data_IF_394661425803
#
_entry.id   IF_394661425803
#
_cell.length_a   1.000
_cell.length_b   1.000
_cell.length_c   1.000
_cell.angle_alpha   90.00
_cell.angle_beta   90.00
_cell.angle_gamma   90.00
#
_symmetry.space_group_name_H-M   'P 1'
#
loop_
_entity.id
_entity.type
_entity.pdbx_description
1 polymer ?
#
# COMPACT_ATOMS: atom_id res chain seq x y z
N UNK A 1 44.78 7.33 21.00
CA UNK A 1 44.34 5.84 21.56
C UNK A 1 43.07 6.00 22.69
N UNK A 2 41.66 6.42 21.59
CA UNK A 2 40.40 6.60 22.87
C UNK A 2 39.22 5.59 21.80
N UNK A 3 39.26 4.33 22.91
CA UNK A 3 38.61 3.16 22.45
C UNK A 3 37.74 3.63 21.47
N UNK A 4 37.52 2.93 20.27
CA UNK A 4 36.57 2.46 19.09
C UNK A 4 35.94 1.12 19.63
N UNK A 5 34.74 1.81 20.76
CA UNK A 5 33.92 0.79 20.54
C UNK A 5 32.89 0.55 19.50
N UNK A 6 33.26 -0.53 18.82
CA UNK A 6 31.95 -0.83 17.25
C UNK A 6 30.96 -1.55 17.92
N UNK A 7 29.87 -1.35 17.53
CA UNK A 7 28.63 -1.51 18.25
C UNK A 7 28.27 -3.05 17.72
N UNK A 8 29.09 -3.68 17.00
CA UNK A 8 29.11 -5.41 16.87
C UNK A 8 29.58 -5.99 18.56
N UNK A 9 29.64 -5.63 19.29
CA UNK A 9 30.04 -6.62 20.65
C UNK A 9 29.45 -5.56 21.46
N UNK A 10 27.89 -5.87 21.62
CA UNK A 10 27.40 -5.47 22.65
C UNK A 10 27.96 -7.13 24.02
N UNK A 11 27.95 -6.46 25.00
CA UNK A 11 27.99 -7.69 26.10
C UNK A 11 27.32 -8.58 25.55
N UNK A 12 27.98 -10.11 26.10
CA UNK A 12 27.40 -11.20 25.61
C UNK A 12 25.69 -11.24 26.84
N UNK A 13 25.54 -10.57 28.02
CA UNK A 13 24.16 -10.58 27.94
C UNK A 13 23.27 -9.87 27.96
N UNK A 14 23.73 -8.74 27.14
CA UNK A 14 22.59 -8.24 25.50
C UNK A 14 22.38 -8.76 24.34
N UNK A 15 23.08 -9.99 24.19
CA UNK A 15 23.07 -10.64 23.21
C UNK A 15 22.03 -11.74 23.71
N UNK A 16 22.17 -12.24 24.72
CA UNK A 16 21.05 -13.37 25.43
C UNK A 16 19.66 -12.50 25.90
N UNK A 17 19.60 -11.58 26.54
CA UNK A 17 18.56 -10.76 25.82
C UNK A 17 17.58 -10.47 25.10
N UNK A 18 17.98 -10.32 23.78
CA UNK A 18 17.88 -10.02 22.53
C UNK A 18 17.44 -11.22 22.04
N UNK A 19 18.21 -12.70 22.16
CA UNK A 19 18.10 -13.55 21.79
C UNK A 19 16.54 -14.17 22.56
N UNK A 20 16.50 -13.87 24.07
CA UNK A 20 15.16 -14.74 24.85
C UNK A 20 13.71 -13.80 24.62
N UNK A 21 14.13 -12.52 24.01
CA UNK A 21 12.61 -11.35 22.93
C UNK A 21 12.35 -12.56 21.91
N UNK A 22 12.61 -12.87 20.98
CA UNK A 22 12.27 -13.53 19.94
C UNK A 22 11.93 -15.66 20.33
N UNK A 23 12.94 -15.98 21.42
CA UNK A 23 12.13 -17.22 21.76
C UNK A 23 10.92 -17.18 22.51
N UNK A 24 10.35 -16.13 22.93
CA UNK A 24 8.87 -16.08 23.62
C UNK A 24 7.75 -17.13 22.82
N UNK A 25 8.11 -17.31 21.50
CA UNK A 25 6.58 -17.75 20.55
C UNK A 25 7.78 -18.95 19.98
N UNK A 26 6.97 -20.52 19.68
CA UNK A 26 7.39 -21.85 19.45
C UNK A 26 7.15 -21.39 17.78
N UNK A 27 8.12 -22.69 16.82
CA UNK A 27 8.34 -21.71 15.39
C UNK A 27 6.53 -21.95 14.94
N UNK A 28 5.58 -23.21 15.42
CA UNK A 28 4.00 -23.11 15.02
C UNK A 28 3.34 -22.23 15.28
N UNK A 29 4.01 -21.26 16.80
CA UNK A 29 3.17 -20.24 16.99
C UNK A 29 3.56 -19.07 16.21
N UNK A 30 5.07 -18.88 15.94
CA UNK A 30 5.36 -18.25 14.62
C UNK A 30 4.59 -17.72 13.30
N UNK A 31 4.39 -19.02 12.64
CA UNK A 31 3.74 -19.50 11.39
C UNK A 31 2.49 -18.93 11.72
N UNK A 32 1.61 -19.36 12.93
CA UNK A 32 0.51 -19.38 12.63
C UNK A 32 -0.06 -17.63 13.03
N UNK A 33 0.67 -17.06 13.84
CA UNK A 33 0.49 -15.30 13.92
C UNK A 33 0.94 -14.76 12.78
N UNK A 34 2.00 -15.12 12.05
CA UNK A 34 2.07 -14.54 10.12
C UNK A 34 1.06 -14.85 9.18
N UNK A 35 0.68 -16.06 9.47
CA UNK A 35 -0.53 -16.60 8.67
C UNK A 35 -1.86 -15.62 8.51
N UNK A 36 -2.03 -15.63 10.23
CA UNK A 36 -3.59 -14.87 10.33
C UNK A 36 -3.20 -12.91 10.13
N UNK A 37 -2.25 -12.56 10.42
CA UNK A 37 -1.49 -10.94 9.89
C UNK A 37 -1.50 -11.20 8.63
N UNK A 38 -1.22 -12.14 7.69
CA UNK A 38 -0.78 -12.14 6.64
C UNK A 38 -2.20 -11.98 5.88
N UNK A 39 -3.31 -12.75 5.97
CA UNK A 39 -4.99 -12.28 5.73
C UNK A 39 -5.11 -11.44 6.20
N UNK A 40 -5.07 -10.86 7.23
CA UNK A 40 -5.62 -9.66 7.49
C UNK A 40 -4.91 -8.65 6.43
N UNK A 41 -3.82 -8.82 6.01
CA UNK A 41 -3.12 -7.68 4.96
C UNK A 41 -3.95 -7.87 3.61
N UNK A 42 -4.32 -9.08 3.56
CA UNK A 42 -4.99 -9.08 2.08
C UNK A 42 -6.30 -8.59 2.02
N UNK A 43 -6.91 -8.45 3.17
CA UNK A 43 -8.27 -7.78 2.99
C UNK A 43 -8.27 -6.31 2.10
N UNK A 44 -7.84 -5.50 3.05
CA UNK A 44 -7.63 -4.30 2.27
C UNK A 44 -7.84 -4.02 1.00
N UNK A 45 -6.55 -4.74 0.28
CA UNK A 45 -6.18 -4.83 -1.28
C UNK A 45 -7.40 -5.77 -2.30
N UNK A 46 -8.11 -6.53 -1.48
CA UNK A 46 -9.23 -7.13 -1.84
C UNK A 46 -10.63 -6.42 -2.13
N UNK A 47 -10.83 -5.95 -1.15
CA UNK A 47 -12.23 -4.96 -0.29
C UNK A 47 -12.38 -4.06 -1.53
N UNK A 48 -10.91 -3.28 -1.93
CA UNK A 48 -10.92 -2.08 -2.68
C UNK A 48 -10.93 -2.48 -3.61
N UNK A 49 -10.19 -3.15 -4.61
CA UNK A 49 -9.83 -4.26 -5.84
C UNK A 49 -10.89 -5.12 -6.41
N UNK A 50 -11.90 -5.61 -5.66
CA UNK A 50 -12.98 -6.35 -6.05
C UNK A 50 -14.04 -5.79 -6.26
N UNK A 51 -14.45 -4.71 -5.79
CA UNK A 51 -15.57 -3.40 -6.40
C UNK A 51 -15.43 -2.80 -7.38
N UNK A 52 -14.34 -2.92 -8.40
CA UNK A 52 -14.23 -1.84 -9.37
C UNK A 52 -14.92 -2.94 -10.13
N UNK A 53 -14.71 -3.95 -10.42
CA UNK A 53 -15.44 -4.58 -11.82
C UNK A 53 -17.10 -4.87 -11.53
N UNK A 54 -17.66 -4.57 -10.07
CA UNK A 54 -19.32 -4.47 -9.88
C UNK A 54 -19.58 -3.56 -9.65
N UNK A 55 -18.48 -2.01 -10.34
CA UNK A 55 -19.43 -0.76 -10.50
C UNK A 55 -20.48 -0.71 -11.10
N UNK A 56 -20.99 -1.15 -12.71
CA UNK A 56 -22.00 -1.02 -13.78
C UNK A 56 -23.47 -1.95 -13.34
N UNK A 57 -22.26 -2.96 -12.31
CA UNK A 57 -24.02 -3.60 -11.79
C UNK A 57 -24.56 -2.86 -10.41
N UNK A 58 -24.09 -1.89 -9.39
CA UNK A 58 -24.23 -1.19 -8.57
C UNK A 58 -24.93 0.04 -8.69
N UNK A 59 -24.32 0.77 -9.97
CA UNK A 59 -24.85 1.94 -10.62
C UNK A 59 -26.31 1.15 -10.87
N UNK A 60 -26.77 0.63 -11.65
CA UNK A 60 -28.06 -0.03 -12.08
C UNK A 60 -29.27 -0.63 -11.09
N UNK A 61 -28.84 -1.45 -9.70
CA UNK A 61 -29.48 -1.46 -8.85
C UNK A 61 -29.95 -0.68 -7.97
N UNK A 62 -28.96 0.72 -7.78
CA UNK A 62 -28.75 1.74 -6.99
C UNK A 62 -30.01 2.56 -7.46
N UNK A 63 -30.14 2.37 -9.06
CA UNK A 63 -30.70 3.90 -10.03
C UNK A 63 -29.51 4.54 -9.91
N UNK A 64 -28.46 5.17 -10.10
CA UNK A 64 -27.46 5.85 -10.32
C UNK A 64 -26.56 6.03 -11.48
N UNK A 65 -25.77 6.91 -11.65
CA UNK A 65 -24.60 6.95 -12.44
C UNK A 65 -23.04 5.76 -12.44
N UNK A 66 -22.81 5.08 -13.01
CA UNK A 66 -21.37 4.90 -12.78
C UNK A 66 -20.00 5.92 -12.16
N UNK A 67 -20.44 6.99 -12.48
CA UNK A 67 -19.87 8.49 -12.16
C UNK A 67 -19.56 8.51 -10.61
N UNK A 68 -20.74 8.63 -10.39
CA UNK A 68 -21.30 8.40 -8.83
C UNK A 68 -20.83 7.43 -7.83
N UNK A 69 -21.26 5.82 -8.78
CA UNK A 69 -20.72 4.77 -7.51
C UNK A 69 -18.75 4.89 -7.70
N UNK A 70 -18.02 5.24 -8.53
CA UNK A 70 -16.99 5.22 -8.61
C UNK A 70 -16.04 6.37 -7.81
N UNK A 71 -16.97 6.54 -7.43
CA UNK A 71 -16.50 7.97 -6.26
C UNK A 71 -16.49 7.07 -4.90
N UNK A 72 -17.48 6.22 -5.13
CA UNK A 72 -16.79 5.28 -3.60
C UNK A 72 -15.47 4.64 -3.51
N UNK A 73 -14.90 4.40 -4.72
CA UNK A 73 -14.05 4.20 -5.16
C UNK A 73 -12.27 5.25 -4.07
N UNK A 74 -12.40 6.19 -4.57
CA UNK A 74 -12.11 7.38 -3.72
C UNK A 74 -12.23 7.32 -2.53
N UNK A 75 -13.52 7.63 -2.28
CA UNK A 75 -13.82 7.67 -0.75
C UNK A 75 -12.93 6.25 0.02
N UNK A 76 -13.08 5.78 -0.05
CA UNK A 76 -12.50 4.40 0.00
C UNK A 76 -11.02 4.28 0.64
N UNK A 77 -10.19 5.10 -0.67
CA UNK A 77 -8.72 4.74 -0.77
C UNK A 77 -8.34 6.19 0.23
N UNK A 78 -9.56 7.17 0.72
CA UNK A 78 -9.31 8.53 1.50
C UNK A 78 -9.02 8.28 2.38
N UNK A 79 -10.46 7.12 3.06
CA UNK A 79 -10.52 6.62 4.57
C UNK A 79 -9.76 5.26 4.77
N UNK A 80 -9.11 4.34 3.69
CA UNK A 80 -8.06 3.91 4.28
C UNK A 80 -6.94 4.24 4.35
N UNK A 81 -6.17 5.64 3.75
CA UNK A 81 -5.48 6.29 4.30
C UNK A 81 -5.86 7.05 5.52
N UNK A 82 -6.68 7.44 6.59
CA UNK A 82 -6.97 8.03 7.35
C UNK A 82 -6.52 6.81 8.52
N UNK A 83 -7.03 5.57 7.72
CA UNK A 83 -7.31 4.57 9.03
C UNK A 83 -5.82 3.88 9.38
N UNK A 84 -5.32 3.58 8.09
CA UNK A 84 -3.50 3.15 8.22
C UNK A 84 -3.07 4.03 9.03
N UNK A 85 -2.71 5.05 9.54
CA UNK A 85 -2.38 5.83 10.15
C UNK A 85 -2.85 6.20 11.33
N UNK A 86 -4.09 6.29 11.64
CA UNK A 86 -4.07 5.79 13.37
C UNK A 86 -4.01 4.34 14.10
N UNK A 87 -4.58 3.46 12.93
CA UNK A 87 -3.86 1.73 13.49
C UNK A 87 -3.09 1.68 13.08
N UNK A 88 -1.68 2.16 12.46
CA UNK A 88 -0.24 2.54 12.54
C UNK A 88 -0.02 3.22 14.17
N UNK A 89 0.11 4.57 14.40
CA UNK A 89 -0.17 5.37 15.56
C UNK A 89 -0.24 4.80 16.44
N UNK A 90 -1.62 4.36 16.89
CA UNK A 90 -2.38 3.89 17.85
C UNK A 90 -1.75 2.16 18.14
N UNK A 91 -0.95 1.11 17.01
CA UNK A 91 -0.32 -0.59 17.22
C UNK A 91 1.03 0.15 17.92
N UNK A 92 1.69 1.44 17.78
CA UNK A 92 2.87 1.53 18.35
C UNK A 92 2.64 1.51 20.44
N UNK A 93 1.93 2.98 20.08
CA UNK A 93 1.37 3.07 21.85
C UNK A 93 0.73 1.87 22.75
N UNK A 94 -0.44 1.22 21.96
CA UNK A 94 -1.17 0.53 22.83
C UNK A 94 -0.83 -1.25 23.03
N UNK A 95 -0.10 -0.91 21.88
CA UNK A 95 0.30 -2.77 21.27
C UNK A 95 -0.53 -3.07 20.32
N UNK A 96 0.12 -4.50 19.35
CA UNK A 96 -0.50 -4.50 18.11
C UNK A 96 -1.74 -5.46 17.91
N UNK A 97 -1.70 -6.05 18.89
CA UNK A 97 -3.52 -7.22 19.10
C UNK A 97 -4.46 -6.02 19.40
N UNK A 98 -4.81 -4.91 20.39
CA UNK A 98 -5.72 -3.88 20.06
C UNK A 98 -6.31 -3.59 18.69
N UNK A 99 -5.11 -2.74 17.73
CA UNK A 99 -5.23 -3.00 16.55
C UNK A 99 -6.15 -3.62 15.80
N UNK A 100 -6.16 -5.24 15.73
CA UNK A 100 -6.78 -6.08 14.64
C UNK A 100 -8.43 -6.22 15.82
N UNK A 101 -7.89 -6.34 17.03
CA UNK A 101 -9.37 -6.16 17.46
C UNK A 101 -10.44 -5.41 17.22
N UNK A 102 -10.25 -3.83 17.31
CA UNK A 102 -11.07 -2.57 17.13
C UNK A 102 -11.01 -3.02 15.37
N UNK A 103 -10.41 -2.88 14.42
CA UNK A 103 -9.83 -2.95 12.90
C UNK A 103 -10.84 -3.64 12.30
N UNK A 104 -10.78 -5.11 12.72
CA UNK A 104 -11.53 -6.11 11.89
C UNK A 104 -13.43 -6.32 12.38
N UNK A 105 -13.88 -6.07 13.34
CA UNK A 105 -14.78 -5.48 13.51
C UNK A 105 -15.68 -4.28 12.83
N UNK A 106 -14.73 -3.39 12.92
CA UNK A 106 -15.12 -1.74 12.07
C UNK A 106 -15.36 -2.60 10.56
N UNK A 107 -14.61 -3.46 10.07
CA UNK A 107 -14.50 -3.72 8.45
C UNK A 107 -15.44 -4.68 8.38
N UNK A 108 -15.78 -5.26 9.50
CA UNK A 108 -17.19 -6.49 9.57
C UNK A 108 -18.62 -5.57 9.02
N UNK A 109 -18.45 -4.99 10.48
CA UNK A 109 -19.72 -3.68 9.88
C UNK A 109 -20.04 -3.17 8.92
N UNK A 110 -18.96 -2.21 8.46
CA UNK A 110 -18.68 -1.27 7.13
C UNK A 110 -19.17 -2.97 6.30
N UNK A 111 -18.29 -3.70 5.93
CA UNK A 111 -19.05 -5.02 4.68
C UNK A 111 -20.39 -5.31 5.12
N UNK A 112 -21.36 -5.59 5.95
CA UNK A 112 -22.31 -5.27 6.19
C UNK A 112 -23.45 -4.54 6.03
N UNK A 113 -23.01 -3.36 6.17
CA UNK A 113 -23.48 -2.12 5.91
C UNK A 113 -23.28 -1.60 4.40
N UNK A 114 -22.56 -2.12 3.90
CA UNK A 114 -22.01 -2.21 2.39
C UNK A 114 -23.43 -2.88 1.42
N UNK A 115 -22.96 -4.38 2.00
CA UNK A 115 -24.32 -5.43 1.57
C UNK A 115 -25.39 -5.50 1.78
N UNK A 116 -26.24 -4.42 2.34
CA UNK A 116 -27.25 -4.37 3.23
C UNK A 116 -27.68 -2.40 2.41
N UNK A 117 -26.74 -1.88 1.82
CA UNK A 117 -27.14 -0.96 0.81
C UNK A 117 -27.87 -0.33 0.16
N UNK A 118 -29.08 0.20 0.38
CA UNK A 118 -30.21 0.97 -0.69
C UNK A 118 -30.13 2.04 -1.25
N UNK A 119 -29.25 3.01 -0.34
CA UNK A 119 -29.20 4.26 -0.74
C UNK A 119 -27.86 4.39 -1.61
N UNK A 120 -27.61 5.27 -2.01
CA UNK A 120 -25.75 6.21 -2.25
C UNK A 120 -25.03 6.23 -1.04
N UNK A 121 -25.67 7.39 -0.09
CA UNK A 121 -25.27 7.77 0.72
C UNK A 121 -24.56 7.07 1.77
N UNK A 122 -25.36 5.87 1.79
CA UNK A 122 -25.44 4.86 3.05
C UNK A 122 -24.26 4.18 2.63
N UNK A 123 -24.43 3.49 1.27
CA UNK A 123 -23.10 3.16 0.64
C UNK A 123 -22.03 3.73 1.33
N UNK A 124 -21.52 5.22 0.26
CA UNK A 124 -20.66 5.95 0.60
C UNK A 124 -20.36 5.71 2.32
N UNK A 125 -21.01 5.79 2.73
CA UNK A 125 -20.50 5.77 4.44
C UNK A 125 -20.20 4.33 5.12
N UNK A 126 -20.87 3.55 4.66
CA UNK A 126 -20.08 2.37 5.01
C UNK A 126 -18.80 1.80 4.37
N UNK A 127 -19.09 2.42 3.13
CA UNK A 127 -17.49 2.36 2.35
C UNK A 127 -16.38 3.15 2.85
N UNK A 128 -16.63 4.05 3.53
CA UNK A 128 -15.93 4.30 4.42
C UNK A 128 -15.57 3.76 5.89
N UNK A 129 -16.32 3.52 6.62
CA UNK A 129 -16.40 2.47 7.79
C UNK A 129 -15.62 1.25 7.82
N UNK A 130 -15.87 0.40 6.10
CA UNK A 130 -15.12 -0.70 6.33
C UNK A 130 -13.30 0.09 5.40
N UNK A 131 -13.74 0.43 4.92
CA UNK A 131 -11.85 0.74 4.14
C UNK A 131 -11.24 1.58 5.99
N UNK A 132 -11.44 2.09 6.51
CA UNK A 132 -10.62 2.41 7.61
C UNK A 132 -10.49 1.05 8.80
N UNK A 133 -11.29 0.27 8.78
CA UNK A 133 -11.57 -0.82 9.48
C UNK A 133 -10.30 -2.03 8.54
N UNK A 134 -10.44 -1.93 7.68
CA UNK A 134 -9.57 -2.81 6.78
C UNK A 134 -7.84 -2.51 6.74
N UNK A 135 -7.91 -1.38 7.12
CA UNK A 135 -6.85 -0.73 6.90
C UNK A 135 -5.40 -0.98 7.89
N UNK A 136 -5.77 -1.05 8.83
CA UNK A 136 -5.21 -1.69 10.32
C UNK A 136 -4.17 -3.30 9.83
N UNK A 137 -4.78 -3.86 8.67
CA UNK A 137 -4.06 -5.11 8.20
C UNK A 137 -2.64 -5.28 8.22
N UNK A 138 -2.51 -4.03 6.80
CA UNK A 138 -1.38 -4.04 6.42
C UNK A 138 -0.48 -3.39 6.92
N UNK A 139 -1.19 -1.56 7.61
CA UNK A 139 -0.37 -0.88 8.59
C UNK A 139 0.73 -1.70 9.85
N UNK A 140 -0.49 -2.75 10.15
CA UNK A 140 0.32 -2.98 11.66
C UNK A 140 1.30 -4.47 11.33
N UNK A 141 0.67 -5.03 10.24
CA UNK A 141 1.51 -6.31 9.85
C UNK A 141 2.62 -6.22 9.94
N UNK A 142 3.16 -5.57 8.88
CA UNK A 142 4.68 -5.46 8.96
C UNK A 142 5.79 -5.31 10.93
N UNK A 143 5.05 -4.69 11.59
CA UNK A 143 5.40 -4.54 12.56
C UNK A 143 5.40 -5.56 13.49
N UNK A 144 4.21 -6.40 13.32
CA UNK A 144 4.00 -7.61 13.98
C UNK A 144 4.87 -8.70 13.59
N UNK A 145 5.61 -8.98 12.21
CA UNK A 145 6.06 -9.67 12.13
C UNK A 145 8.00 -9.30 12.19
N UNK A 146 8.14 -7.88 12.66
CA UNK A 146 9.46 -7.41 13.06
C UNK A 146 9.40 -7.90 14.90
N UNK A 147 8.04 -7.93 15.13
CA UNK A 147 8.15 -8.32 16.98
C UNK A 147 8.79 -9.86 16.93
N UNK A 148 8.01 -10.48 15.95
CA UNK A 148 8.52 -12.05 16.12
C UNK A 148 9.41 -12.49 15.75
N UNK A 149 9.87 -11.99 14.44
CA UNK A 149 11.09 -12.65 14.06
C UNK A 149 12.12 -11.77 14.26
N UNK A 150 13.48 -12.76 14.51
CA UNK A 150 15.16 -12.69 14.16
C UNK A 150 15.50 -11.64 12.90
N UNK A 151 15.97 -10.68 12.74
CA UNK A 151 16.94 -10.04 11.50
C UNK A 151 16.96 -10.96 10.75
N UNK A 152 17.90 -12.14 11.10
CA UNK A 152 18.12 -13.29 9.54
C UNK A 152 16.81 -13.67 9.00
N UNK A 153 15.96 -13.80 9.93
CA UNK A 153 15.03 -15.02 9.38
C UNK A 153 13.45 -13.70 8.69
N UNK A 154 13.61 -12.45 9.69
CA UNK A 154 12.31 -11.76 9.67
C UNK A 154 12.22 -11.41 7.41
N UNK A 155 13.66 -11.04 7.03
CA UNK A 155 13.49 -10.85 5.54
C UNK A 155 12.67 -11.64 4.56
N UNK A 156 12.33 -12.95 5.02
CA UNK A 156 11.69 -14.01 4.09
C UNK A 156 10.00 -13.92 5.09
N UNK A 157 9.62 -14.06 6.23
CA UNK A 157 8.54 -13.87 6.62
C UNK A 157 7.81 -12.54 6.28
N UNK A 158 8.18 -11.70 6.31
CA UNK A 158 8.00 -10.24 5.66
C UNK A 158 7.66 -10.57 3.99
N UNK A 159 8.28 -11.36 3.44
CA UNK A 159 8.41 -11.25 1.78
C UNK A 159 7.14 -12.27 1.17
N UNK A 160 6.63 -13.34 2.76
CA UNK A 160 5.53 -13.96 2.78
C UNK A 160 4.17 -13.80 3.22
N UNK A 161 4.26 -12.88 3.63
CA UNK A 161 2.87 -11.80 3.79
C UNK A 161 3.37 -10.70 3.33
N UNK A 162 3.80 -10.13 2.49
CA UNK A 162 3.50 -8.90 1.64
C UNK A 162 3.18 -9.70 0.20
N UNK A 163 3.68 -10.48 0.00
CA UNK A 163 3.05 -11.75 -1.20
C UNK A 163 1.66 -12.46 -1.44
N UNK A 164 1.23 -12.64 -0.03
CA UNK A 164 0.20 -12.46 0.96
C UNK A 164 -1.13 -11.42 0.57
N UNK A 165 -0.59 -10.52 0.98
CA UNK A 165 -1.27 -9.43 0.47
C UNK A 165 -1.48 -8.89 -0.61
N UNK A 166 -0.76 -8.86 -1.80
CA UNK A 166 -0.60 -8.68 -2.82
C UNK A 166 -1.78 -9.88 -3.86
N UNK A 167 -1.16 -11.22 -3.43
CA UNK A 167 -2.83 -12.35 -3.71
C UNK A 167 -3.63 -11.71 -3.65
N UNK A 168 -4.01 -10.59 -2.49
CA UNK A 168 -5.02 -9.85 -2.58
C UNK A 168 -6.02 -9.08 -3.32
N UNK A 169 -5.21 -8.59 -4.04
CA UNK A 169 -5.30 -7.58 -4.71
C UNK A 169 -5.28 -8.36 -6.69
N UNK A 170 -4.21 -8.98 -6.92
CA UNK A 170 -4.68 -9.77 -7.74
C UNK A 170 -6.00 -10.99 -8.17
N UNK A 171 -6.67 -11.81 -6.91
CA UNK A 171 -7.77 -12.10 -7.05
C UNK A 171 -8.85 -11.27 -6.71
N UNK A 172 -9.12 -10.53 -6.14
CA UNK A 172 -9.94 -9.04 -5.95
C UNK A 172 -11.05 -8.91 -7.14
N UNK A 173 -10.06 -8.47 -8.01
CA UNK A 173 -11.05 -8.50 -9.55
C UNK A 173 -11.95 -9.59 -10.18
N UNK A 174 -11.19 -10.42 -10.50
CA UNK A 174 -11.20 -11.94 -11.03
C UNK A 174 -12.48 -12.73 -9.57
N UNK A 175 -12.56 -12.45 -8.58
CA UNK A 175 -13.37 -13.26 -7.58
C UNK A 175 -14.35 -12.58 -7.59
N UNK A 176 -14.83 -10.84 -7.25
CA UNK A 176 -15.28 -9.62 -7.55
C UNK A 176 -15.90 -9.99 -8.65
N UNK A 177 -15.85 -9.48 -9.73
CA UNK A 177 -16.36 -9.97 -10.96
C UNK A 177 -17.89 -11.43 -11.35
N UNK A 178 -16.82 -12.52 -10.67
CA UNK A 178 -17.36 -13.67 -10.65
C UNK A 178 -18.65 -13.67 -9.44
N UNK A 179 -18.41 -13.18 -8.94
CA UNK A 179 -19.33 -13.56 -7.82
C UNK A 179 -20.76 -12.15 -8.31
N UNK A 180 -20.13 -11.24 -8.37
CA UNK A 180 -21.07 -10.06 -9.13
C UNK A 180 -21.73 -10.94 -9.85
N UNK A 181 -21.17 -11.46 -11.35
CA UNK A 181 -22.30 -11.79 -12.38
C UNK A 181 -22.97 -13.10 -12.00
N UNK A 182 -22.75 -13.85 -11.46
CA UNK A 182 -23.36 -15.01 -11.11
C UNK A 182 -24.23 -15.15 -9.81
N UNK A 183 -23.95 -14.10 -8.53
CA UNK A 183 -24.70 -14.02 -8.13
C UNK A 183 -25.08 -12.85 -7.67
N UNK A 184 -24.29 -11.75 -6.76
CA UNK A 184 -24.68 -10.17 -6.66
C UNK A 184 -23.35 -9.61 -5.72
N UNK A 185 -22.90 -8.51 -6.27
CA UNK A 185 -21.71 -7.66 -5.90
C UNK A 185 -22.29 -7.67 -4.22
N UNK A 186 -23.86 -7.85 -3.57
CA UNK A 186 -23.61 -7.87 -2.25
C UNK A 186 -23.10 -8.93 -1.53
N UNK A 187 -23.02 -10.20 -2.26
CA UNK A 187 -22.88 -11.25 -1.82
C UNK A 187 -21.26 -11.49 -1.22
N UNK A 188 -21.06 -10.58 -2.16
CA UNK A 188 -19.54 -10.48 -2.45
C UNK A 188 -18.90 -9.88 -0.62
N UNK A 189 -19.50 -8.69 -0.53
CA UNK A 189 -19.52 -8.05 0.47
C UNK A 189 -19.83 -8.75 1.73
N UNK A 190 -21.34 -9.32 1.70
CA UNK A 190 -21.32 -10.59 2.94
C UNK A 190 -20.63 -11.55 2.95
N UNK A 191 -19.63 -11.68 2.08
CA UNK A 191 -18.21 -12.58 1.85
C UNK A 191 -17.30 -12.29 2.59
N UNK A 192 -16.99 -10.77 2.57
CA UNK A 192 -16.30 -10.07 2.90
C UNK A 192 -16.51 -10.11 4.63
N UNK A 193 -17.72 -10.19 4.55
CA UNK A 193 -17.74 -9.85 6.37
C UNK A 193 -17.90 -11.38 7.05
N UNK A 194 -18.43 -12.42 6.39
CA UNK A 194 -18.20 -13.51 7.51
C UNK A 194 -16.73 -14.35 7.13
N UNK A 195 -16.03 -13.73 5.79
CA UNK A 195 -13.87 -13.89 6.17
C UNK A 195 -13.80 -12.83 7.14
N UNK A 196 -13.99 -12.00 7.42
CA UNK A 196 -13.70 -10.50 8.42
C UNK A 196 -13.90 -11.34 10.11
N UNK A 197 -15.30 -11.75 9.92
CA UNK A 197 -15.88 -12.14 11.32
C UNK A 197 -14.81 -13.77 11.60
N UNK A 198 -14.52 -14.56 10.76
CA UNK A 198 -13.61 -15.84 11.26
C UNK A 198 -12.51 -14.90 11.36
N UNK A 199 -11.77 -14.35 10.73
CA UNK A 199 -10.60 -14.19 11.40
C UNK A 199 -10.47 -12.88 12.47
N UNK A 200 -11.63 -12.49 12.71
CA UNK A 200 -11.71 -11.83 13.86
C UNK A 200 -11.68 -13.04 14.88
N UNK A 201 -12.56 -13.43 15.40
CA UNK A 201 -12.66 -14.98 15.89
C UNK A 201 -11.20 -15.59 15.85
N UNK A 202 -10.69 -15.41 15.14
CA UNK A 202 -8.99 -16.10 14.60
C UNK A 202 -8.37 -15.57 16.16
N UNK A 203 -8.15 -14.25 15.61
CA UNK A 203 -7.38 -13.43 16.11
C UNK A 203 -7.23 -13.13 17.25
N UNK A 204 -9.02 -12.68 18.50
CA UNK A 204 -9.33 -12.95 19.38
C UNK A 204 -8.78 -14.03 20.75
N UNK A 205 -8.41 -15.24 19.83
CA UNK A 205 -8.12 -16.53 20.57
C UNK A 205 -6.55 -16.42 20.06
N UNK A 206 -6.36 -16.93 18.85
CA UNK A 206 -5.03 -17.12 18.26
C UNK A 206 -4.26 -15.92 18.43
N UNK A 207 -4.23 -15.00 18.45
CA UNK A 207 -3.04 -13.58 18.28
C UNK A 207 -3.12 -13.42 19.84
N UNK A 208 -1.72 -13.13 19.87
CA UNK A 208 -0.90 -13.01 21.51
C UNK A 208 -0.48 -11.53 21.21
N UNK A 209 -0.22 -10.72 22.24
CA UNK A 209 0.37 -8.96 22.25
C UNK A 209 1.89 -9.56 21.58
N UNK A 210 2.27 -8.94 20.52
CA UNK A 210 3.63 -9.63 20.16
C UNK A 210 4.34 -8.38 20.07
N UNK A 211 3.99 -7.01 20.88
CA UNK A 211 5.04 -5.98 20.72
C UNK A 211 5.88 -6.50 22.70
N UNK A 212 7.22 -6.29 22.04
CA UNK A 212 8.52 -6.66 22.92
C UNK A 212 7.84 -5.63 24.48
N UNK A 213 8.56 -6.16 25.38
CA UNK A 213 7.87 -5.61 26.84
C UNK A 213 8.40 -4.36 27.06
N UNK A 214 8.26 -3.46 27.24
CA UNK A 214 8.70 -2.28 27.98
C UNK A 214 8.77 -0.74 26.49
N UNK A 215 8.32 -1.97 25.37
CA UNK A 215 8.59 -0.42 24.00
C UNK A 215 7.28 -0.24 23.51
N UNK A 216 6.37 -0.17 24.36
CA UNK A 216 5.07 0.15 24.00
C UNK A 216 4.74 1.65 24.38
N UNK A 217 4.34 2.57 23.59
CA UNK A 217 4.40 3.75 24.35
C UNK A 217 3.35 3.85 25.51
N UNK A 218 2.76 3.31 26.11
CA UNK A 218 1.89 3.05 27.16
C UNK A 218 3.02 2.87 28.48
N UNK A 219 3.55 1.82 28.20
CA UNK A 219 4.87 1.10 28.92
C UNK A 219 5.65 2.40 29.13
N UNK A 220 6.50 2.83 28.34
CA UNK A 220 6.82 4.13 28.33
C UNK A 220 6.64 5.18 29.31
N UNK A 221 5.47 5.58 28.75
CA UNK A 221 4.93 6.81 30.14
C UNK A 221 4.64 6.34 31.32
N UNK A 222 4.19 4.66 31.63
CA UNK A 222 4.04 4.21 32.93
C UNK A 222 5.40 4.25 33.57
N UNK A 223 6.85 4.18 32.83
CA UNK A 223 7.75 4.03 33.55
C UNK A 223 8.72 5.38 33.44
N UNK A 224 8.38 6.32 33.17
CA UNK A 224 8.36 8.00 33.02
C UNK A 224 7.86 8.68 34.61
N UNK A 225 6.82 7.98 34.84
CA UNK A 225 5.63 8.29 35.83
C UNK A 225 5.64 7.55 37.02
N UNK A 226 6.64 7.63 38.00
CA UNK A 226 6.52 6.66 38.82
C UNK A 226 4.99 6.33 40.23
N UNK A 227 4.51 7.78 39.55
CA UNK A 227 3.34 7.84 40.62
C UNK A 227 2.25 7.70 39.90
N UNK A 228 2.08 6.84 38.60
CA UNK A 228 1.40 5.81 37.82
C UNK A 228 1.49 4.30 37.99
N UNK A 229 1.72 3.95 38.57
CA UNK A 229 2.21 2.38 39.16
C UNK A 229 1.07 1.75 39.91
N UNK A 230 0.05 2.38 40.31
CA UNK A 230 -1.03 2.26 40.60
C UNK A 230 -2.52 2.59 39.81
N UNK A 231 -2.33 2.96 38.71
CA UNK A 231 -3.53 3.87 38.40
C UNK A 231 -4.05 2.71 36.92
N UNK A 232 -5.28 2.74 36.77
CA UNK A 232 -6.04 1.60 35.63
C UNK A 232 -5.55 1.39 34.58
N UNK A 233 -4.93 -0.06 34.20
CA UNK A 233 -4.38 -0.54 32.98
C UNK A 233 -5.05 0.17 31.43
N UNK A 234 -5.58 0.96 31.61
CA UNK A 234 -5.74 1.61 30.27
C UNK A 234 -6.30 2.74 30.23
N UNK A 235 -5.44 3.90 30.19
CA UNK A 235 -5.74 5.43 29.97
C UNK A 235 -5.92 5.59 28.54
N UNK A 236 -7.04 6.24 28.60
CA UNK A 236 -7.17 6.50 26.91
C UNK A 236 -6.34 8.00 26.32
N UNK A 237 -5.19 7.61 25.86
CA UNK A 237 -4.52 9.01 25.15
C UNK A 237 -4.57 9.48 23.66
N UNK A 238 -5.27 10.81 23.54
CA UNK A 238 -5.31 11.22 22.06
C UNK A 238 -3.50 11.25 21.64
N UNK A 239 -3.60 10.31 20.34
CA UNK A 239 -2.71 10.57 20.05
C UNK A 239 -2.60 10.77 18.21
N UNK A 240 -1.54 11.97 17.95
CA UNK A 240 -1.81 12.66 16.47
C UNK A 240 -1.37 11.21 15.58
N UNK A 241 -2.25 11.23 14.90
CA UNK A 241 -2.06 10.39 13.60
C UNK A 241 -1.13 10.83 12.23
N UNK A 242 -1.20 11.91 12.69
CA UNK A 242 -1.00 12.52 11.28
C UNK A 242 0.45 13.33 11.68
N UNK A 243 1.02 13.39 12.28
CA UNK A 243 2.89 13.50 13.03
C UNK A 243 3.89 12.72 11.98
N UNK A 244 3.50 11.53 11.43
CA UNK A 244 4.65 11.05 10.57
C UNK A 244 4.86 12.21 9.01
N UNK A 245 3.87 12.83 8.64
CA UNK A 245 3.32 13.87 7.51
C UNK A 245 4.41 14.55 7.73
N UNK A 246 5.09 14.68 9.18
CA UNK A 246 6.79 16.19 9.44
C UNK A 246 7.53 15.64 8.55
N UNK A 247 8.52 14.18 8.12
CA UNK A 247 9.03 13.86 7.29
C UNK A 247 9.16 14.30 6.02
N UNK A 248 7.59 14.56 5.01
CA UNK A 248 7.83 14.76 4.21
C UNK A 248 8.05 16.35 3.75
N UNK A 249 8.69 17.19 5.18
CA UNK A 249 9.38 18.48 4.52
C UNK A 249 10.58 18.27 3.88
N UNK A 250 11.35 17.25 4.17
CA UNK A 250 11.89 16.52 3.27
C UNK A 250 11.67 17.10 1.62
N UNK A 251 12.51 17.60 1.07
CA UNK A 251 11.98 18.16 -0.10
C UNK A 251 12.63 16.44 -0.85
N UNK A 252 13.67 15.71 -0.79
CA UNK A 252 13.87 14.32 -1.26
C UNK A 252 12.73 13.39 -1.00
N UNK A 253 12.01 13.41 0.09
CA UNK A 253 10.96 12.66 0.65
C UNK A 253 9.57 12.79 -0.22
N UNK A 254 9.38 14.15 -0.41
CA UNK A 254 8.28 14.88 -0.83
C UNK A 254 8.02 14.39 -2.43
N UNK A 255 9.24 14.95 -3.03
CA UNK A 255 9.56 14.61 -4.75
C UNK A 255 9.45 13.31 -4.86
N UNK A 256 10.15 11.90 -3.82
CA UNK A 256 10.12 11.00 -4.47
C UNK A 256 8.64 10.56 -3.93
N UNK A 257 7.58 10.73 -3.12
CA UNK A 257 6.42 10.29 -2.97
C UNK A 257 5.42 10.89 -3.61
N UNK A 258 5.94 12.31 -4.36
CA UNK A 258 4.96 12.87 -5.25
C UNK A 258 5.42 11.87 -6.45
N UNK A 259 6.86 11.56 -6.89
CA UNK A 259 6.63 10.56 -8.32
C UNK A 259 5.57 8.99 -8.02
N UNK A 260 6.18 8.40 -7.14
CA UNK A 260 5.56 7.51 -6.43
C UNK A 260 4.07 7.34 -6.50
N UNK A 261 3.44 8.74 -6.37
CA UNK A 261 1.83 8.76 -6.20
C UNK A 261 1.54 9.20 -8.14
N UNK A 262 2.46 10.36 -8.94
CA UNK A 262 1.99 10.21 -10.07
C UNK A 262 1.90 8.82 -10.86
N UNK A 263 2.89 7.57 -10.72
CA UNK A 263 2.85 6.55 -11.10
C UNK A 263 1.38 5.62 -10.90
N UNK A 264 1.04 5.91 -9.72
CA UNK A 264 -0.47 5.36 -9.68
C UNK A 264 -1.44 5.61 -10.38
N UNK A 265 -1.48 7.39 -10.55
CA UNK A 265 -2.42 7.73 -11.12
C UNK A 265 -2.74 6.75 -12.31
N UNK A 266 -1.78 6.48 -13.27
CA UNK A 266 -1.55 5.55 -14.48
C UNK A 266 -2.22 4.37 -14.45
N UNK A 267 -2.24 3.50 -12.98
CA UNK A 267 -2.52 2.78 -13.00
C UNK A 267 -3.66 3.00 -12.60
N UNK A 268 -4.32 3.59 -11.97
CA UNK A 268 -6.16 3.72 -11.49
C UNK A 268 -6.62 3.80 -12.24
N UNK A 269 -6.09 4.79 -13.38
CA UNK A 269 -6.59 5.11 -14.62
C UNK A 269 -6.73 4.62 -15.18
N UNK A 270 -6.00 3.66 -15.74
CA UNK A 270 -6.61 2.12 -15.99
C UNK A 270 -7.66 1.35 -15.59
N UNK A 271 -7.48 1.04 -14.89
CA UNK A 271 -7.75 0.26 -13.45
C UNK A 271 -9.94 0.69 -13.48
N UNK A 272 -9.93 1.81 -12.70
CA UNK A 272 -11.07 2.33 -12.50
C UNK A 272 -12.84 2.72 -13.64
N UNK A 273 -11.77 3.20 -14.46
CA UNK A 273 -12.78 3.61 -15.75
C UNK A 273 -12.80 2.49 -17.09
N UNK A 274 -12.16 0.83 -16.46
CA UNK A 274 -11.81 -0.12 -17.20
C UNK A 274 -13.57 -0.79 -17.78
N UNK A 275 -14.31 -1.29 -16.79
CA UNK A 275 -15.37 -1.28 -17.62
C UNK A 275 -16.47 -0.27 -18.73
N UNK A 276 -16.58 0.84 -18.30
CA UNK A 276 -16.76 1.95 -19.17
C UNK A 276 -15.82 2.08 -20.11
N UNK A 277 -14.38 2.01 -20.91
CA UNK A 277 -13.52 2.01 -21.66
C UNK A 277 -13.43 1.22 -22.19
N UNK A 278 -13.06 0.00 -22.22
CA UNK A 278 -12.53 -1.30 -22.33
C UNK A 278 -13.84 -2.32 -22.68
N UNK A 279 -14.76 -2.22 -21.72
CA UNK A 279 -15.67 -3.05 -21.71
C UNK A 279 -16.79 -2.27 -22.32
N UNK A 280 -17.29 -0.99 -22.89
CA UNK A 280 -17.97 -0.65 -23.33
C UNK A 280 -17.10 -1.00 -25.04
N UNK A 281 -16.48 0.03 -25.20
CA UNK A 281 -15.32 -0.16 -26.12
C UNK A 281 -15.52 -1.38 -26.95
N UNK A 282 -14.97 -2.71 -26.35
CA UNK A 282 -14.90 -4.27 -27.05
C UNK A 282 -16.65 -5.07 -26.68
N UNK A 283 -17.74 -4.32 -26.78
CA UNK A 283 -18.86 -5.07 -26.04
C UNK A 283 -18.34 -6.50 -25.09
N UNK A 284 -18.00 -5.97 -23.82
CA UNK A 284 -18.01 -6.84 -22.54
C UNK A 284 -19.23 -6.41 -21.61
N UNK A 285 -19.96 -7.15 -21.57
CA UNK A 285 -20.92 -7.44 -21.04
C UNK A 285 -21.19 -7.90 -19.76
N UNK A 286 -19.99 -9.05 -19.20
CA UNK A 286 -19.88 -9.77 -18.25
C UNK A 286 -18.70 -9.51 -17.48
N UNK A 287 -19.51 -9.31 -15.89
CA UNK A 287 -18.66 -8.52 -15.03
C UNK A 287 -17.60 -9.69 -15.00
N UNK A 288 -17.71 -10.79 -14.47
CA UNK A 288 -16.68 -11.99 -14.60
C UNK A 288 -15.37 -11.63 -15.84
N UNK A 289 -15.87 -11.48 -17.32
CA UNK A 289 -14.70 -10.67 -17.98
C UNK A 289 -14.41 -9.96 -17.86
N UNK A 290 -14.95 -8.82 -17.46
CA UNK A 290 -14.23 -7.42 -17.00
C UNK A 290 -13.28 -7.25 -15.80
N UNK A 291 -13.68 -8.23 -14.50
CA UNK A 291 -12.73 -9.08 -13.98
C UNK A 291 -11.34 -9.62 -14.52
N UNK A 292 -11.46 -10.52 -15.69
CA UNK A 292 -10.69 -11.11 -15.78
C UNK A 292 -9.94 -10.28 -16.58
N UNK A 293 -10.07 -9.00 -17.15
CA UNK A 293 -9.03 -8.47 -17.60
C UNK A 293 -7.87 -7.08 -17.03
N UNK A 294 -8.29 -7.43 -15.60
CA UNK A 294 -7.36 -6.80 -14.15
C UNK A 294 -6.13 -7.64 -14.28
N UNK A 295 -6.53 -9.20 -14.77
CA UNK A 295 -4.86 -10.12 -14.97
C UNK A 295 -3.88 -10.13 -15.14
N UNK A 296 -4.09 -9.09 -16.27
CA UNK A 296 -2.42 -8.55 -17.09
C UNK A 296 -1.81 -7.91 -16.01
N UNK A 297 -2.58 -7.31 -15.24
CA UNK A 297 -1.63 -6.09 -14.33
C UNK A 297 -1.36 -6.68 -13.66
N UNK A 298 -1.99 -7.02 -12.83
CA UNK A 298 -1.71 -7.89 -11.32
C UNK A 298 -0.61 -8.84 -12.11
N UNK A 299 -0.34 -9.86 -12.68
CA UNK A 299 0.68 -10.17 -13.05
C UNK A 299 1.63 -9.30 -13.84
N UNK A 300 1.26 -7.98 -13.98
CA UNK A 300 2.96 -7.13 -14.34
C UNK A 300 3.22 -7.01 -12.96
N UNK A 301 2.31 -6.53 -11.77
CA UNK A 301 3.02 -6.32 -11.01
C UNK A 301 3.86 -7.40 -10.14
N UNK A 302 3.16 -8.54 -10.53
CA UNK A 302 4.14 -9.67 -9.54
C UNK A 302 5.65 -10.04 -9.91
N UNK A 303 5.09 -9.74 -11.50
CA UNK A 303 6.79 -10.01 -12.18
C UNK A 303 7.77 -8.22 -12.47
N UNK A 304 6.89 -7.42 -12.29
CA UNK A 304 7.33 -5.92 -11.89
C UNK A 304 8.48 -6.10 -10.46
N UNK A 305 8.29 -6.33 -9.36
CA UNK A 305 8.60 -6.44 -8.12
C UNK A 305 10.16 -7.59 -7.99
N UNK A 306 10.24 -8.35 -8.37
CA UNK A 306 11.17 -8.67 -8.28
C UNK A 306 12.48 -8.36 -9.51
N UNK A 307 12.34 -8.04 -11.04
CA UNK A 307 12.51 -7.34 -11.67
C UNK A 307 13.48 -5.98 -11.34
N UNK A 308 12.21 -5.00 -10.46
CA UNK A 308 12.31 -3.81 -10.12
C UNK A 308 13.61 -4.08 -9.00
N UNK A 309 13.49 -4.66 -7.84
CA UNK A 309 14.45 -5.12 -7.00
C UNK A 309 16.06 -5.46 -7.89
N UNK A 310 16.03 -6.46 -8.78
CA UNK A 310 17.22 -6.69 -9.23
C UNK A 310 18.07 -5.64 -10.62
N UNK A 311 17.01 -4.76 -10.85
CA UNK A 311 17.35 -3.58 -11.65
C UNK A 311 18.25 -2.66 -10.88
N UNK A 312 17.29 -2.22 -9.53
CA UNK A 312 17.79 -1.04 -8.89
C UNK A 312 19.27 -1.91 -8.21
N UNK A 313 19.38 -3.13 -7.97
CA UNK A 313 20.76 -3.57 -6.84
C UNK A 313 21.62 -3.50 -8.12
N UNK A 314 21.45 -3.76 -9.40
CA UNK A 314 22.61 -3.32 -10.52
C UNK A 314 22.85 -2.20 -10.46
N UNK A 315 21.72 -0.86 -10.51
CA UNK A 315 22.07 -0.25 -10.71
C UNK A 315 22.90 0.50 -9.86
N UNK A 316 22.54 -0.02 -8.39
CA UNK A 316 23.39 0.31 -7.26
C UNK A 316 25.34 0.01 -7.24
N UNK A 317 25.15 -1.19 -7.98
CA UNK A 317 26.52 -1.75 -8.00
C UNK A 317 27.60 -1.40 -8.74
N UNK A 318 26.58 -0.69 -10.47
CA UNK A 318 27.50 -0.17 -11.05
C UNK A 318 28.29 1.06 -10.60
N UNK A 319 27.24 2.15 -10.39
CA UNK A 319 27.39 3.59 -10.03
C UNK A 319 28.54 3.51 -8.73
N UNK A 320 28.41 2.18 -8.07
CA UNK A 320 29.35 2.53 -6.75
C UNK A 320 30.72 1.87 -7.72
N UNK A 321 30.77 1.02 -8.13
CA UNK A 321 31.96 0.80 -8.93
C UNK A 321 32.47 2.24 -9.66
N UNK A 322 31.45 3.09 -10.29
CA UNK A 322 32.13 4.29 -11.03
C UNK A 322 32.87 5.08 -9.82
N UNK A 323 32.22 5.34 -8.68
CA UNK A 323 32.41 6.29 -7.49
C UNK A 323 33.63 5.80 -7.23
N UNK A 324 34.51 4.60 -7.02
CA UNK A 324 35.38 4.22 -5.95
C UNK A 324 34.86 3.47 -5.19
N UNK A 325 33.51 3.05 -4.63
CA UNK A 325 33.08 2.26 -3.62
C UNK A 325 31.90 3.12 -2.67
N UNK A 326 32.11 4.04 -3.04
CA UNK A 326 31.12 5.33 -2.53
C UNK A 326 30.03 5.20 -2.38
N UNK A 327 28.91 4.74 -1.05
CA UNK A 327 27.55 4.24 -1.23
C UNK A 327 26.77 5.73 -1.05
N UNK A 328 25.80 5.72 -1.95
CA UNK A 328 25.03 6.47 -2.34
C UNK A 328 23.60 6.22 -2.71
N UNK A 329 22.76 6.74 -1.01
CA UNK A 329 21.21 6.15 -1.62
C UNK A 329 20.41 6.26 -2.90
N UNK A 330 21.06 7.85 -3.59
CA UNK A 330 19.67 8.13 -4.61
C UNK A 330 20.51 7.05 -5.89
N UNK A 331 21.65 6.44 -6.26
CA UNK A 331 21.87 5.33 -7.09
C UNK A 331 20.79 4.67 -7.10
N UNK A 332 19.40 4.40 -5.88
CA UNK A 332 18.85 3.22 -6.26
C UNK A 332 17.63 3.99 -7.13
N UNK A 333 17.69 5.27 -6.96
CA UNK A 333 16.30 5.93 -8.00
C UNK A 333 16.71 6.22 -9.19
N UNK A 334 18.02 5.96 -9.34
CA UNK A 334 18.53 5.94 -10.89
C UNK A 334 18.11 3.97 -11.61
N UNK A 335 17.69 3.24 -10.87
CA UNK A 335 16.69 1.87 -11.26
C UNK A 335 15.40 2.73 -11.66
N UNK A 336 14.59 3.39 -11.06
CA UNK A 336 13.19 3.72 -11.37
C UNK A 336 13.16 4.92 -12.36
N UNK A 337 13.98 5.24 -13.02
CA UNK A 337 13.82 6.36 -14.63
C UNK A 337 13.52 5.35 -15.62
N UNK A 338 14.35 4.08 -15.91
CA UNK A 338 13.45 3.23 -16.97
C UNK A 338 12.15 2.81 -16.84
N UNK A 339 10.90 2.87 -15.51
CA UNK A 339 9.59 2.84 -15.41
C UNK A 339 8.82 4.05 -15.57
N UNK A 340 9.33 5.11 -14.79
CA UNK A 340 8.81 6.65 -14.42
C UNK A 340 9.10 7.47 -16.20
N UNK A 341 9.96 7.45 -17.01
CA UNK A 341 10.23 7.74 -17.81
C UNK A 341 9.45 7.54 -19.38
N UNK A 342 9.58 5.92 -19.39
CA UNK A 342 8.79 4.97 -20.10
C UNK A 342 8.08 4.50 -20.50
N UNK A 343 7.72 3.53 -19.11
CA UNK A 343 7.24 2.08 -18.99
C UNK A 343 5.50 2.74 -18.50
N UNK A 344 5.79 3.41 -17.70
CA UNK A 344 4.53 4.05 -17.35
C UNK A 344 3.69 4.83 -17.68
N UNK A 345 4.45 5.81 -18.63
CA UNK A 345 3.86 7.21 -19.91
C UNK A 345 2.97 6.53 -20.70
N UNK A 346 4.09 5.69 -21.26
CA UNK A 346 3.33 5.25 -22.71
C UNK A 346 2.85 4.15 -22.84
N UNK A 347 2.43 3.11 -21.78
CA UNK A 347 1.56 2.39 -21.74
C UNK A 347 0.54 2.71 -21.70
N UNK A 348 0.05 3.93 -20.55
CA UNK A 348 -1.42 4.54 -20.39
C UNK A 348 -1.75 5.46 -21.71
N UNK A 349 -0.82 6.02 -22.80
CA UNK A 349 -1.00 7.20 -23.48
C UNK A 349 -1.62 5.87 -24.81
N UNK A 350 -0.75 4.93 -25.00
CA UNK A 350 -0.62 3.38 -26.15
C UNK A 350 -2.02 3.61 -25.57
N UNK A 351 -2.46 2.60 -24.63
CA UNK A 351 -4.01 2.28 -24.13
C UNK A 351 -4.88 3.72 -24.44
N UNK A 352 -4.93 4.82 -24.18
CA UNK A 352 -5.80 5.80 -24.75
C UNK A 352 -6.07 6.03 -26.25
N UNK A 353 -4.78 5.75 -27.10
CA UNK A 353 -4.55 5.37 -28.49
C UNK A 353 -5.40 3.98 -28.91
N UNK A 354 -5.15 2.96 -28.26
CA UNK A 354 -5.43 2.21 -28.62
C UNK A 354 -6.91 1.65 -28.84
N UNK A 355 -7.60 2.07 -27.53
CA UNK A 355 -8.97 2.42 -27.38
C UNK A 355 -9.88 3.20 -27.89
N UNK A 356 -9.22 4.17 -28.20
CA UNK A 356 -9.42 5.15 -29.39
C UNK A 356 -9.72 5.03 -30.80
N UNK A 357 -8.72 4.23 -31.19
CA UNK A 357 -8.64 4.35 -32.77
C UNK A 357 -8.33 2.68 -33.03
N UNK A 358 -8.17 1.77 -32.24
CA UNK A 358 -8.21 0.21 -32.79
C UNK A 358 -9.83 -0.94 -32.65
N UNK A 359 -10.27 -1.31 -33.47
CA UNK A 359 -11.69 -1.63 -32.92
C UNK A 359 -10.91 -3.29 -32.79
N UNK A 360 -12.49 -3.93 -32.53
CA UNK A 360 -12.04 -5.69 -32.17
C UNK A 360 -11.38 -6.24 -31.27
N UNK A 361 -10.91 -7.73 -31.45
CA UNK A 361 -9.86 -8.41 -30.40
C UNK A 361 -8.78 -7.67 -30.47
N UNK A 362 -8.12 -7.44 -31.69
CA UNK A 362 -6.77 -6.95 -31.17
C UNK A 362 -6.32 -5.43 -30.48
N UNK A 363 -7.43 -4.80 -30.15
CA UNK A 363 -7.59 -4.01 -30.10
C UNK A 363 -7.69 -4.32 -28.59
N UNK A 364 -8.22 -4.75 -27.99
CA UNK A 364 -8.30 -5.86 -26.81
C UNK A 364 -6.88 -6.27 -26.04
N UNK A 365 -6.55 -7.33 -27.05
CA UNK A 365 -5.06 -7.88 -26.97
C UNK A 365 -4.09 -6.86 -26.52
N UNK A 366 -4.28 -5.61 -27.19
CA UNK A 366 -3.12 -4.58 -27.09
C UNK A 366 -3.26 -3.71 -26.19
N UNK A 367 -4.59 -3.33 -25.40
CA UNK A 367 -4.82 -2.45 -24.17
C UNK A 367 -4.15 -3.50 -23.18
N UNK A 368 -4.83 -4.94 -22.99
CA UNK A 368 -3.74 -5.95 -21.81
C UNK A 368 -2.52 -6.21 -21.88
N UNK A 369 -2.03 -5.75 -23.19
CA UNK A 369 -0.61 -5.93 -23.17
C UNK A 369 -0.01 -4.55 -22.44
N UNK A 370 -0.83 -3.88 -22.98
CA UNK A 370 -0.73 -1.94 -22.22
C UNK A 370 -0.72 -2.18 -20.24
N UNK A 371 -1.50 -2.88 -20.17
CA UNK A 371 -1.88 -3.18 -18.86
C UNK A 371 -0.80 -3.87 -18.09
N UNK A 372 -0.16 -4.93 -18.46
CA UNK A 372 0.97 -5.51 -18.03
C UNK A 372 1.72 -4.83 -18.01
N UNK A 373 2.51 -4.43 -19.06
CA UNK A 373 3.85 -3.42 -19.16
C UNK A 373 3.66 -1.76 -18.00
N UNK A 374 2.63 -1.35 -18.23
CA UNK A 374 2.25 -0.74 -16.80
C UNK A 374 2.16 -0.99 -15.66
N UNK A 375 1.91 -2.32 -15.14
CA UNK A 375 2.22 -2.98 -13.54
C UNK A 375 3.40 -3.26 -13.74
N UNK A 376 4.23 -3.79 -14.56
CA UNK A 376 5.68 -3.71 -14.44
C UNK A 376 6.63 -2.31 -14.31
N UNK A 377 5.82 -1.30 -15.04
CA UNK A 377 6.32 -0.08 -14.89
C UNK A 377 6.29 0.48 -13.34
N UNK A 378 5.05 0.40 -12.87
CA UNK A 378 4.90 0.93 -11.63
C UNK A 378 5.91 0.60 -10.64
N UNK A 379 5.75 -0.86 -10.48
CA UNK A 379 6.50 -1.38 -9.27
C UNK A 379 7.75 -1.35 -10.07
N UNK A 380 8.57 -0.87 -11.01
CA UNK A 380 9.43 -0.17 -11.44
C UNK A 380 10.11 1.34 -10.59
N UNK A 381 9.39 1.76 -10.50
CA UNK A 381 9.25 3.13 -9.87
C UNK A 381 8.92 2.95 -8.51
N UNK A 382 7.91 1.96 -7.60
CA UNK A 382 7.65 2.49 -6.19
C UNK A 382 8.39 1.60 -5.50
N UNK A 383 8.92 0.22 -5.99
CA UNK A 383 10.01 -0.97 -5.11
C UNK A 383 11.50 0.19 -5.39
N UNK A 384 12.02 0.76 -6.12
CA UNK A 384 13.63 1.33 -5.77
C UNK A 384 13.13 2.76 -4.66
N UNK A 385 11.87 3.60 -5.42
CA UNK A 385 11.44 4.72 -4.28
C UNK A 385 11.31 4.48 -2.66
N UNK A 386 10.51 2.75 -2.59
CA UNK A 386 10.35 2.80 -1.27
C UNK A 386 11.97 2.46 -0.66
N UNK A 387 12.72 1.46 -1.27
CA UNK A 387 13.87 1.00 -0.72
C UNK A 387 14.84 2.55 -0.54
N UNK A 388 14.81 3.41 -1.09
CA UNK A 388 15.78 5.04 -0.86
C UNK A 388 14.72 5.73 0.31
N UNK A 389 13.95 5.73 0.60
CA UNK A 389 13.52 6.20 2.03
C UNK A 389 13.80 5.52 3.29
N UNK A 390 13.75 3.62 3.11
CA UNK A 390 14.11 3.11 3.76
C UNK A 390 16.09 3.61 4.19
N UNK A 391 16.80 3.43 2.93
CA UNK A 391 17.87 4.01 2.90
C UNK A 391 18.44 5.00 3.61
N UNK A 392 17.59 5.95 3.43
CA UNK A 392 17.85 7.26 4.02
C UNK A 392 17.21 8.29 5.54
N UNK A 393 16.79 7.31 6.12
CA UNK A 393 15.66 7.44 7.03
C UNK A 393 15.70 5.73 7.74
N UNK A 394 16.79 5.29 8.07
CA UNK A 394 16.93 3.35 8.51
C UNK A 394 16.22 3.74 9.88
N UNK A 395 16.47 4.13 10.97
CA UNK A 395 16.25 4.46 12.14
C UNK A 395 14.63 4.44 12.24
N UNK A 396 13.69 5.52 11.32
CA UNK A 396 12.04 5.98 11.25
C UNK A 396 11.61 5.16 10.07
N UNK A 397 12.53 4.51 9.67
CA UNK A 397 11.89 3.64 7.89
C UNK A 397 10.66 3.66 8.12
N UNK A 398 10.14 2.96 8.71
CA UNK A 398 8.19 2.87 9.37
C UNK A 398 7.49 3.73 9.16
N UNK A 399 7.88 5.05 10.29
CA UNK A 399 7.45 6.44 9.68
C UNK A 399 6.97 6.66 8.72
N UNK A 400 7.81 7.27 7.81
CA UNK A 400 8.31 7.51 6.88
C UNK A 400 7.45 6.84 5.90
N UNK A 401 7.85 5.79 5.28
CA UNK A 401 6.87 4.83 4.29
C UNK A 401 5.24 5.03 5.04
N UNK A 402 4.91 4.51 5.93
CA UNK A 402 3.77 5.29 6.32
C UNK A 402 2.92 6.71 5.77
N UNK A 403 4.19 7.49 6.07
CA UNK A 403 4.01 9.22 5.80
C UNK A 403 3.75 8.84 4.19
N UNK A 404 4.40 8.36 3.65
CA UNK A 404 4.92 8.78 1.96
C UNK A 404 3.31 7.71 1.45
N UNK A 405 2.73 6.48 2.01
CA UNK A 405 1.53 5.70 1.83
C UNK A 405 0.42 6.64 2.07
N UNK A 406 0.39 7.20 3.03
CA UNK A 406 -1.06 8.08 3.26
C UNK A 406 -1.00 8.83 2.57
N UNK A 407 -0.28 9.96 1.95
CA UNK A 407 0.00 11.09 1.26
C UNK A 407 -0.40 10.83 -0.27
N UNK A 408 -0.14 9.63 -0.82
CA UNK A 408 -0.13 8.66 -2.00
C UNK A 408 -1.62 8.71 -2.21
N UNK A 409 -2.36 8.05 -1.12
CA UNK A 409 -3.51 7.44 -0.98
C UNK A 409 -4.14 8.95 -0.91
N UNK A 410 -4.32 9.62 -0.50
CA UNK A 410 -5.01 10.93 -0.15
C UNK A 410 -4.91 11.81 -1.86
N UNK A 411 -3.80 11.96 -2.45
CA UNK A 411 -3.46 12.45 -3.90
C UNK A 411 -4.52 11.63 -4.55
N UNK A 412 -4.20 10.13 -4.62
CA UNK A 412 -4.87 9.19 -5.66
C UNK A 412 -5.90 9.01 -5.39
N UNK A 413 -6.72 8.90 -4.40
CA UNK A 413 -8.69 9.80 -4.27
C UNK A 413 -8.94 10.79 -4.65
N UNK A 414 -8.61 12.00 -4.48
CA UNK A 414 -8.90 13.14 -5.33
C UNK A 414 -8.69 12.96 -7.20
N UNK A 415 -7.77 12.43 -7.52
CA UNK A 415 -7.47 11.79 -8.57
C UNK A 415 -8.65 11.04 -9.23
N UNK A 416 -8.91 10.11 -8.57
CA UNK A 416 -9.32 8.99 -8.85
C UNK A 416 -10.92 9.58 -9.27
N UNK A 417 -11.38 10.51 -8.37
CA UNK A 417 -12.45 10.99 -8.08
C UNK A 417 -12.88 11.90 -9.72
N UNK A 418 -11.98 12.36 -9.89
CA UNK A 418 -11.97 12.97 -11.44
C UNK A 418 -11.76 12.47 -12.87
N UNK A 419 -11.36 11.03 -12.79
CA UNK A 419 -11.44 10.36 -14.04
C UNK A 419 -12.38 10.25 -14.74
N UNK A 420 -13.51 9.36 -14.34
CA UNK A 420 -14.82 9.25 -15.00
C UNK A 420 -15.09 10.58 -15.52
N UNK A 421 -14.93 12.12 -14.73
CA UNK A 421 -15.55 12.91 -15.28
C UNK A 421 -14.84 13.62 -16.41
N UNK A 422 -13.49 13.67 -16.43
CA UNK A 422 -12.62 13.38 -17.66
C UNK A 422 -12.66 13.16 -18.50
N UNK A 423 -13.45 11.71 -18.34
CA UNK A 423 -13.20 11.07 -19.51
C UNK A 423 -14.82 11.23 -20.22
N UNK A 424 -15.80 11.88 -19.61
CA UNK A 424 -16.96 11.95 -20.63
C UNK A 424 -16.84 13.22 -20.78
N UNK A 425 -16.27 14.14 -20.37
CA UNK A 425 -15.95 15.51 -21.39
C UNK A 425 -14.72 15.48 -22.12
N UNK A 426 -14.09 15.10 -22.18
CA UNK A 426 -12.60 15.25 -23.18
C UNK A 426 -12.49 13.90 -23.74
N UNK A 427 -12.66 12.51 -23.50
CA UNK A 427 -12.74 11.61 -23.83
C UNK A 427 -11.46 10.68 -23.46
N UNK A 428 -11.54 9.54 -23.82
CA UNK A 428 -10.40 8.45 -23.04
C UNK A 428 -9.19 8.85 -22.85
N UNK A 429 -8.66 8.94 -24.73
CA UNK A 429 -7.38 9.67 -24.58
C UNK A 429 -6.84 10.48 -24.34
N UNK A 430 -7.59 11.69 -24.19
CA UNK A 430 -7.16 12.85 -23.33
C UNK A 430 -6.90 12.81 -22.08
N UNK A 431 -7.89 11.86 -21.83
CA UNK A 431 -7.81 11.66 -19.64
C UNK A 431 -6.23 10.64 -19.39
N UNK A 432 -6.06 9.75 -20.62
CA UNK A 432 -4.91 8.95 -20.85
C UNK A 432 -3.37 9.93 -20.57
N UNK A 433 -3.66 10.87 -21.57
CA UNK A 433 -2.51 11.89 -22.01
C UNK A 433 -2.29 12.80 -20.55
N UNK A 434 -3.53 13.02 -19.73
CA UNK A 434 -3.15 13.88 -18.70
C UNK A 434 -2.50 12.68 -17.69
N UNK A 435 -2.83 11.73 -17.94
CA UNK A 435 -2.10 10.30 -17.35
C UNK A 435 -0.99 10.56 -17.27
N UNK A 436 -0.89 10.11 -18.53
CA UNK A 436 0.64 9.98 -19.07
C UNK A 436 1.61 11.72 -18.64
N UNK A 437 0.70 12.83 -18.58
CA UNK A 437 1.47 14.12 -18.34
C UNK A 437 1.83 14.20 -17.19
N UNK A 438 1.03 13.50 -15.61
CA UNK A 438 1.48 13.79 -14.60
C UNK A 438 2.54 12.22 -14.06
N UNK A 439 2.42 11.55 -14.93
CA UNK A 439 3.24 10.77 -15.19
C UNK A 439 5.29 11.34 -15.21
N UNK A 440 5.11 12.27 -16.31
CA UNK A 440 6.31 12.36 -16.69
C UNK A 440 6.46 13.63 -15.73
N UNK A 441 5.77 14.68 -15.18
CA UNK A 441 6.34 14.92 -14.14
C UNK A 441 6.40 14.22 -12.87
N UNK A 442 6.33 13.34 -12.43
CA UNK A 442 6.45 12.29 -11.34
C UNK A 442 7.87 12.09 -11.59
N UNK A 443 8.41 11.79 -13.42
CA UNK A 443 9.98 11.66 -13.55
C UNK A 443 10.65 12.76 -13.62
N UNK A 444 10.51 13.44 -13.65
CA UNK A 444 10.85 15.11 -13.47
C UNK A 444 11.36 15.68 -11.95
N UNK A 445 10.58 15.18 -11.51
CA UNK A 445 10.19 15.35 -9.95
C UNK A 445 11.91 14.39 -9.38
N UNK A 446 11.64 12.89 -9.81
CA UNK A 446 13.07 12.15 -9.53
C UNK A 446 14.37 13.00 -9.67
N UNK A 447 14.39 13.54 -10.96
CA UNK A 447 15.68 13.64 -11.18
C UNK A 447 16.64 14.68 -10.84
N UNK A 448 16.24 15.90 -9.67
CA UNK A 448 16.67 16.63 -8.98
C UNK A 448 17.56 15.98 -8.02
N UNK A 449 16.13 15.02 -7.35
CA UNK A 449 17.10 14.29 -6.23
C UNK A 449 18.17 12.51 -6.67
N UNK A 450 18.33 12.39 -8.11
CA UNK A 450 19.21 11.80 -8.12
C UNK A 450 20.86 12.62 -8.35
N UNK A 451 20.40 14.06 -8.63
CA UNK A 451 21.47 14.71 -9.29
C UNK A 451 22.22 15.20 -7.80
N UNK A 452 20.97 16.16 -6.78
CA UNK A 452 21.76 17.19 -5.78
C UNK A 452 21.00 16.59 -4.59
N UNK A 453 20.36 15.35 -4.42
CA UNK A 453 19.66 14.85 -3.18
C UNK A 453 20.73 14.81 -2.23
N UNK A 454 21.93 14.38 -2.22
CA UNK A 454 23.02 14.98 -1.34
C UNK A 454 23.01 16.14 -0.54
N UNK A 455 22.88 17.34 -1.29
CA UNK A 455 22.61 18.36 -1.26
C UNK A 455 21.34 18.74 -0.61
N UNK A 456 20.29 18.70 -1.03
CA UNK A 456 19.18 18.37 -0.67
C UNK A 456 18.98 18.56 1.21
N UNK A 457 19.25 17.09 1.36
CA UNK A 457 19.36 16.56 2.62
C UNK A 457 20.00 17.23 3.48
N UNK A 458 20.94 18.98 3.60
CA UNK A 458 21.25 19.54 4.06
C UNK A 458 20.90 20.89 4.44
N UNK A 459 19.37 20.80 3.69
CA UNK A 459 18.55 22.28 4.06
C UNK A 459 17.64 22.31 5.35
N UNK A 460 17.21 20.49 5.34
CA UNK A 460 16.27 20.76 6.50
C UNK A 460 16.44 19.21 7.28
N UNK A 461 17.46 18.91 8.64
CA UNK A 461 17.20 18.06 8.90
C UNK A 461 15.63 17.68 9.49
N UNK A 462 16.02 16.35 9.62
CA UNK A 462 14.87 15.56 10.02
C UNK A 462 15.34 14.25 10.75
N UNK A 463 16.21 14.46 10.66
CA UNK A 463 17.39 12.84 11.41
C UNK A 463 17.37 11.89 10.48
N UNK A 464 18.27 12.35 9.40
CA UNK A 464 18.53 11.32 8.66
C UNK A 464 19.68 10.14 8.92
N UNK A 465 19.61 8.95 8.47
CA UNK A 465 20.54 8.66 8.74
C UNK A 465 22.12 8.66 8.23
N UNK A 466 22.81 8.63 9.07
CA UNK A 466 24.68 9.21 9.18
C UNK A 466 25.41 7.33 8.92
N UNK A 467 26.71 7.80 8.56
CA UNK A 467 27.23 6.60 7.90
C UNK A 467 27.53 5.95 9.78
N UNK A 468 27.54 6.38 10.71
CA UNK A 468 27.45 5.65 11.58
C UNK A 468 26.19 4.44 12.16
N UNK A 469 24.74 4.97 11.23
CA UNK A 469 23.81 4.37 11.73
C UNK A 469 23.20 3.78 10.83
N UNK A 470 23.97 3.46 9.16
CA UNK A 470 23.75 2.55 7.96
C UNK A 470 24.98 1.49 8.29
#
# INVERSE_FOLDING_TARGET
>A
MSDEETPLLAPVSTDIAHEALYARFIPLQKRMISALVSCSALIPLFAGASFIPSIPDIARDLDSTPKVISFAVSISIFSSAIGSMIFATYSTFYGRRPAYLFGLPLLCLGSLGVGTATRIPDLMFWRAVQAVGSSGGMSVGGGVIADIYKLTERGTAMGIFLAAALLGNALAPIIGGWVSHYASWRYLQLGLFAFGAVLWLAMVFYLPETSHPGTTGLEKLAAEDPTERGRPRFRWVWLNPFSCLWFLRSPNLALVTFSSSAVLVTEFGLQVPMAYTIGERYGITNEALIGACFFPMGLGNILGAPLAGWFSDRMVIKWRAKRGGVWVAEDRLRGAQLGAATLVPLSILASGIITTFVPGRVGLILNLFCFLINGIGVDLVLSPGSAYCVDVMHSRSAEVMAAGAGVRAVFLSVVVAGILPSIERNGVLATDAIGAGIAWLGFLAIWPVIQYGGRMRSWIDIGYSTQQNN
#
